data_IF_327029556542
#
_entry.id   IF_327029556542
#
_cell.length_a   1.000
_cell.length_b   1.000
_cell.length_c   1.000
_cell.angle_alpha   90.00
_cell.angle_beta   90.00
_cell.angle_gamma   90.00
#
_symmetry.space_group_name_H-M   'P 1'
#
loop_
_entity.id
_entity.type
_entity.pdbx_description
1 polymer ?
#
# COMPACT_ATOMS: atom_id res chain seq x y z
N UNK A 1 -80.70 11.43 -12.05
CA UNK A 1 -80.24 12.02 -11.16
C UNK A 1 -79.90 11.18 -10.31
N UNK A 2 -77.96 11.22 -10.14
CA UNK A 2 -77.27 10.98 -9.39
C UNK A 2 -76.55 9.95 -9.29
N UNK A 3 -75.15 10.07 -10.35
CA UNK A 3 -74.04 10.42 -9.83
C UNK A 3 -73.35 9.18 -8.47
N UNK A 4 -72.22 8.43 -9.45
CA UNK A 4 -70.57 8.73 -9.29
C UNK A 4 -70.52 7.12 -8.80
N UNK A 5 -68.76 6.83 -8.65
CA UNK A 5 -67.64 7.56 -9.15
C UNK A 5 -67.07 6.15 -9.72
N UNK A 6 -66.10 6.76 -10.91
CA UNK A 6 -65.19 5.66 -11.62
C UNK A 6 -64.16 6.49 -10.77
N UNK A 7 -63.34 5.03 -9.99
CA UNK A 7 -61.74 5.17 -9.48
C UNK A 7 -60.84 4.59 -10.45
N UNK A 8 -60.27 5.49 -11.63
CA UNK A 8 -59.10 5.29 -12.07
C UNK A 8 -58.25 5.27 -11.14
N UNK A 9 -57.78 3.96 -11.02
CA UNK A 9 -56.11 3.53 -10.06
C UNK A 9 -55.18 3.99 -11.51
N UNK A 10 -54.44 5.38 -11.06
CA UNK A 10 -53.38 5.63 -11.62
C UNK A 10 -51.98 4.47 -11.03
N UNK A 11 -51.75 3.30 -11.61
CA UNK A 11 -50.88 2.68 -11.50
C UNK A 11 -49.26 3.40 -11.63
N UNK A 12 -48.82 4.48 -11.32
CA UNK A 12 -47.71 5.09 -11.84
C UNK A 12 -46.42 3.59 -11.47
N UNK A 13 -46.48 3.25 -12.11
CA UNK A 13 -44.96 1.81 -11.97
C UNK A 13 -43.67 2.54 -12.18
N UNK A 14 -43.30 2.85 -11.30
CA UNK A 14 -41.92 3.38 -11.36
C UNK A 14 -41.32 2.53 -11.89
N UNK A 15 -41.09 2.51 -13.24
CA UNK A 15 -39.92 1.52 -13.54
C UNK A 15 -38.48 2.32 -13.34
N UNK A 16 -38.52 0.91 -12.65
CA UNK A 16 -36.72 1.14 -12.17
C UNK A 16 -36.01 1.11 -13.58
N UNK A 17 -35.35 2.00 -13.60
CA UNK A 17 -34.31 1.76 -14.85
C UNK A 17 -33.30 1.60 -14.34
N UNK A 18 -33.29 -0.27 -14.73
CA UNK A 18 -31.85 -0.60 -14.54
C UNK A 18 -30.91 -0.43 -15.10
N UNK A 19 -29.63 0.20 -15.03
CA UNK A 19 -28.60 0.57 -15.30
C UNK A 19 -28.45 -0.52 -17.24
N UNK A 20 -28.38 -0.07 -17.70
CA UNK A 20 -28.28 -0.89 -19.12
C UNK A 20 -26.23 -1.60 -18.45
N UNK A 21 -25.94 -1.84 -18.35
CA UNK A 21 -24.60 -2.52 -18.73
C UNK A 21 -24.00 -2.18 -20.02
N UNK A 22 -23.31 -1.84 -20.14
CA UNK A 22 -22.29 -1.59 -21.26
C UNK A 22 -22.05 -2.69 -22.07
N UNK A 23 -22.53 -3.64 -22.86
CA UNK A 23 -22.47 -5.12 -23.65
C UNK A 23 -21.13 -5.06 -24.64
N UNK A 24 -20.35 -3.60 -24.80
CA UNK A 24 -19.26 -3.90 -25.68
C UNK A 24 -18.29 -4.28 -24.05
N UNK A 25 -18.35 -4.05 -22.92
CA UNK A 25 -17.41 -4.24 -21.70
C UNK A 25 -17.86 -5.79 -21.50
N UNK A 26 -18.74 -6.83 -22.19
CA UNK A 26 -19.15 -8.21 -21.44
C UNK A 26 -17.67 -9.08 -21.44
N UNK A 27 -16.82 -8.95 -22.48
CA UNK A 27 -15.71 -9.97 -22.81
C UNK A 27 -14.88 -9.85 -22.24
N UNK A 28 -14.44 -8.37 -21.88
CA UNK A 28 -13.61 -7.86 -20.82
C UNK A 28 -13.88 -8.15 -19.13
N UNK A 29 -15.05 -8.13 -18.74
CA UNK A 29 -15.95 -8.27 -17.37
C UNK A 29 -15.43 -9.83 -17.55
N UNK A 30 -15.80 -10.62 -18.27
CA UNK A 30 -15.66 -12.48 -17.86
C UNK A 30 -14.29 -12.50 -17.92
N UNK A 31 -13.97 -12.04 -18.66
CA UNK A 31 -12.19 -12.12 -19.00
C UNK A 31 -11.58 -11.40 -17.45
N UNK A 32 -11.72 -10.53 -16.69
CA UNK A 32 -11.04 -9.88 -15.38
C UNK A 32 -11.72 -11.10 -14.37
N UNK A 33 -13.15 -11.25 -14.00
CA UNK A 33 -13.74 -12.42 -13.71
C UNK A 33 -12.67 -13.95 -13.55
N UNK A 34 -12.61 -14.02 -14.30
CA UNK A 34 -11.69 -15.26 -14.37
C UNK A 34 -10.28 -14.85 -14.23
N UNK A 35 -9.54 -14.42 -14.74
CA UNK A 35 -8.47 -13.77 -14.28
C UNK A 35 -7.78 -13.34 -12.49
N UNK A 36 -8.97 -12.74 -12.27
CA UNK A 36 -9.07 -12.58 -10.55
C UNK A 36 -9.89 -13.73 -9.89
N UNK A 37 -10.45 -14.96 -10.29
CA UNK A 37 -11.16 -15.69 -9.59
C UNK A 37 -12.11 -15.38 -9.10
N UNK A 38 -12.69 -14.53 -9.27
CA UNK A 38 -14.24 -13.93 -8.65
C UNK A 38 -15.48 -14.68 -9.42
N UNK A 39 -16.12 -15.20 -8.00
CA UNK A 39 -17.35 -15.78 -8.17
C UNK A 39 -18.43 -14.98 -7.39
N UNK A 40 -19.61 -14.68 -7.99
CA UNK A 40 -20.59 -13.57 -7.57
C UNK A 40 -22.05 -14.47 -7.52
N UNK A 41 -22.57 -14.09 -6.28
CA UNK A 41 -24.20 -14.50 -6.72
C UNK A 41 -24.98 -13.71 -7.20
N UNK A 42 -25.85 -13.10 -6.16
CA UNK A 42 -26.73 -12.04 -6.26
C UNK A 42 -26.12 -10.51 -6.33
N UNK A 43 -24.97 -10.28 -5.84
CA UNK A 43 -24.02 -9.41 -6.03
C UNK A 43 -23.54 -8.70 -7.30
N UNK A 44 -23.53 -9.51 -8.36
CA UNK A 44 -22.49 -9.46 -9.43
C UNK A 44 -22.74 -8.68 -10.56
N UNK A 45 -24.27 -7.95 -10.51
CA UNK A 45 -25.16 -6.30 -11.24
C UNK A 45 -24.48 -5.70 -10.71
N UNK A 46 -24.01 -5.52 -9.08
CA UNK A 46 -23.27 -4.15 -8.39
C UNK A 46 -21.98 -4.47 -8.67
N UNK A 47 -21.31 -5.05 -8.05
CA UNK A 47 -19.75 -5.59 -8.78
C UNK A 47 -19.51 -5.25 -9.82
N UNK A 48 -20.33 -5.35 -10.97
CA UNK A 48 -20.05 -5.00 -12.15
C UNK A 48 -20.11 -3.87 -12.76
N UNK A 49 -21.17 -2.92 -12.08
CA UNK A 49 -21.64 -1.74 -11.86
C UNK A 49 -20.37 -0.96 -11.74
N UNK A 50 -19.71 -1.05 -10.40
CA UNK A 50 -18.56 -0.39 -9.66
C UNK A 50 -16.96 -0.75 -10.53
N UNK A 51 -16.84 -2.32 -11.42
CA UNK A 51 -16.08 -2.41 -12.69
C UNK A 51 -15.81 -1.21 -13.74
N UNK A 52 -17.15 -1.26 -14.17
CA UNK A 52 -17.63 -0.53 -15.36
C UNK A 52 -17.15 0.80 -14.95
N UNK A 53 -17.70 1.59 -13.69
CA UNK A 53 -17.32 2.82 -13.40
C UNK A 53 -15.70 3.08 -12.73
N UNK A 54 -14.81 2.10 -12.51
CA UNK A 54 -13.72 2.33 -12.08
C UNK A 54 -13.08 2.01 -14.21
N UNK A 55 -13.23 1.41 -15.02
CA UNK A 55 -12.73 1.39 -16.37
C UNK A 55 -12.55 2.37 -16.45
N UNK A 56 -14.07 3.39 -16.85
CA UNK A 56 -14.21 4.47 -17.56
C UNK A 56 -13.37 5.55 -17.01
N UNK A 57 -12.96 5.68 -15.41
CA UNK A 57 -11.92 6.59 -14.95
C UNK A 57 -11.17 6.16 -15.44
N UNK A 58 -10.62 4.83 -15.36
CA UNK A 58 -8.92 4.78 -15.74
C UNK A 58 -9.13 5.16 -17.46
N UNK A 59 -10.36 5.12 -17.81
CA UNK A 59 -9.93 5.39 -19.59
C UNK A 59 -9.61 6.80 -19.89
N UNK A 60 -10.53 7.81 -19.08
CA UNK A 60 -10.44 9.17 -18.76
C UNK A 60 -8.97 9.62 -18.66
N UNK A 61 -9.05 9.56 -17.51
CA UNK A 61 -6.78 9.79 -16.77
C UNK A 61 -6.42 9.19 -17.83
N UNK A 62 -6.43 7.84 -18.52
CA UNK A 62 -4.84 7.65 -19.12
C UNK A 62 -5.05 8.15 -20.44
N UNK A 63 -6.71 8.80 -21.31
CA UNK A 63 -6.56 10.24 -22.32
C UNK A 63 -6.11 11.72 -21.84
N UNK A 64 -6.14 12.21 -20.80
CA UNK A 64 -5.38 12.80 -19.94
C UNK A 64 -4.01 13.02 -20.25
N UNK A 65 -3.75 11.96 -19.41
CA UNK A 65 -1.74 11.52 -19.60
C UNK A 65 -1.41 12.17 -20.99
N UNK A 66 -2.25 11.15 -21.90
CA UNK A 66 -1.87 11.43 -23.16
C UNK A 66 -1.93 12.74 -23.78
N UNK A 67 -2.37 14.12 -23.21
CA UNK A 67 -2.24 15.27 -23.17
C UNK A 67 -1.21 16.27 -22.26
N UNK A 68 -0.44 15.60 -21.43
CA UNK A 68 0.22 15.70 -20.62
C UNK A 68 -0.17 15.94 -19.24
N UNK A 69 -1.85 15.97 -18.96
CA UNK A 69 -2.00 15.96 -17.56
C UNK A 69 -1.72 15.64 -16.73
N UNK A 70 -1.13 14.49 -16.76
CA UNK A 70 -0.52 13.36 -15.04
C UNK A 70 0.77 12.83 -15.88
N UNK A 71 1.64 12.80 -15.02
CA UNK A 71 2.76 11.94 -14.76
C UNK A 71 2.90 10.80 -14.95
N UNK A 72 1.97 9.97 -15.03
CA UNK A 72 1.58 8.74 -14.39
C UNK A 72 0.24 7.92 -15.08
N UNK A 73 0.15 6.48 -15.43
CA UNK A 73 -0.91 6.37 -15.93
C UNK A 73 -1.79 5.17 -15.46
N UNK A 74 -2.78 4.68 -15.41
CA UNK A 74 -3.70 3.77 -14.77
C UNK A 74 -3.60 2.72 -15.13
N UNK A 75 -4.17 1.44 -14.85
CA UNK A 75 -4.69 0.26 -15.54
C UNK A 75 -5.55 -0.25 -14.39
N UNK A 76 -6.36 -0.87 -15.01
CA UNK A 76 -7.66 -2.41 -14.13
C UNK A 76 -6.67 -3.33 -13.84
N UNK A 77 -7.23 -3.99 -12.39
CA UNK A 77 -6.25 -4.90 -11.86
C UNK A 77 -7.23 -5.14 -10.83
N UNK A 78 -6.72 -6.00 -9.80
CA UNK A 78 -7.33 -6.81 -9.22
C UNK A 78 -9.15 -6.12 -8.03
N UNK A 79 -8.43 -4.89 -7.71
CA UNK A 79 -9.41 -4.18 -6.97
C UNK A 79 -10.28 -3.27 -8.01
N UNK A 80 -10.72 -3.94 -9.04
CA UNK A 80 -11.76 -3.35 -10.44
C UNK A 80 -12.73 -3.06 -9.84
N UNK A 81 -13.70 -4.40 -9.01
CA UNK A 81 -14.77 -4.03 -8.68
C UNK A 81 -15.00 -3.91 -7.04
N UNK A 82 -14.09 -3.15 -6.48
CA UNK A 82 -14.01 -2.53 -5.35
C UNK A 82 -14.52 -1.17 -5.11
N UNK A 83 -15.03 -0.63 -4.46
CA UNK A 83 -15.43 0.54 -4.18
C UNK A 83 -14.01 1.11 -3.25
N UNK A 84 -13.58 2.36 -3.31
CA UNK A 84 -12.66 2.74 -3.01
C UNK A 84 -12.98 3.17 -0.98
N UNK A 85 -14.03 2.83 -0.63
CA UNK A 85 -14.13 2.68 0.80
C UNK A 85 -13.78 1.53 0.82
N UNK A 86 -14.43 0.33 -0.06
CA UNK A 86 -14.07 -1.21 0.47
C UNK A 86 -12.51 -1.02 0.25
N UNK A 87 -11.62 -0.49 -0.62
CA UNK A 87 -10.69 -0.68 -1.22
C UNK A 87 -9.70 0.00 0.44
N UNK A 88 -9.96 1.04 0.75
CA UNK A 88 -9.71 1.39 1.99
C UNK A 88 -9.47 0.43 2.99
N UNK A 89 -10.20 0.24 3.32
CA UNK A 89 -10.95 -0.36 4.64
C UNK A 89 -9.68 -1.79 4.57
N UNK A 90 -10.28 -2.56 3.82
CA UNK A 90 -9.31 -3.90 3.42
C UNK A 90 -7.63 -3.80 3.34
N UNK A 91 -6.98 -2.87 2.83
CA UNK A 91 -6.04 -2.77 1.72
C UNK A 91 -5.37 -1.56 2.93
N UNK A 92 -5.84 -0.47 3.73
CA UNK A 92 -4.70 0.37 4.02
C UNK A 92 -5.47 -0.03 5.68
N UNK A 93 -4.01 0.00 6.13
CA UNK A 93 -3.93 -0.22 7.78
C UNK A 93 -2.83 0.07 8.61
N UNK A 94 -2.59 1.41 8.26
CA UNK A 94 -1.80 2.51 8.83
C UNK A 94 -2.38 2.63 9.61
N UNK A 95 -2.06 2.92 11.16
CA UNK A 95 -2.43 3.65 12.48
C UNK A 95 -1.98 4.47 12.84
N UNK A 96 -1.55 5.74 12.94
CA UNK A 96 -0.91 6.70 13.33
C UNK A 96 -1.43 6.69 14.93
N UNK A 97 -0.79 6.03 15.78
CA UNK A 97 -1.37 5.78 17.04
C UNK A 97 -0.20 6.43 17.89
N UNK A 98 -0.34 7.19 19.24
CA UNK A 98 0.89 7.00 19.86
C UNK A 98 1.36 5.57 20.55
N UNK A 99 2.98 5.88 20.00
CA UNK A 99 3.43 4.75 20.53
C UNK A 99 4.84 4.93 21.18
N UNK A 100 6.02 4.40 21.72
CA UNK A 100 7.25 5.03 22.15
C UNK A 100 8.20 4.98 21.18
N UNK A 101 8.95 6.09 21.29
CA UNK A 101 9.50 7.20 20.26
C UNK A 101 10.81 6.01 19.82
N UNK A 102 11.11 6.18 19.12
CA UNK A 102 12.75 5.88 18.75
C UNK A 102 13.74 6.78 18.73
N UNK A 103 15.09 6.67 18.51
CA UNK A 103 16.67 7.10 18.37
C UNK A 103 15.71 8.26 17.32
N UNK A 104 16.59 9.68 17.64
CA UNK A 104 16.09 10.52 15.72
C UNK A 104 17.52 10.25 15.23
N UNK A 105 17.59 10.09 14.08
CA UNK A 105 17.77 10.04 13.46
C UNK A 105 19.12 11.50 13.09
N UNK A 106 20.10 11.00 12.97
CA UNK A 106 21.44 12.08 13.12
C UNK A 106 21.59 11.85 11.86
N UNK A 107 21.69 12.95 11.13
CA UNK A 107 21.90 13.17 9.64
C UNK A 107 23.21 13.40 9.37
N UNK A 108 24.22 12.86 8.64
CA UNK A 108 25.45 12.68 8.19
C UNK A 108 25.95 13.95 7.26
N UNK A 109 26.63 14.56 8.25
CA UNK A 109 27.41 16.12 7.55
C UNK A 109 28.27 15.76 6.29
N UNK A 110 28.49 14.51 6.13
CA UNK A 110 30.21 14.54 5.28
C UNK A 110 29.71 13.92 4.42
N UNK A 111 28.88 13.08 4.41
CA UNK A 111 28.14 11.51 3.67
C UNK A 111 27.73 12.52 2.33
N UNK A 112 28.54 11.72 0.70
CA UNK A 112 28.42 11.91 -0.47
C UNK A 112 27.32 11.38 -0.67
N UNK A 113 26.24 11.73 -0.84
CA UNK A 113 24.90 10.95 -1.35
C UNK A 113 24.84 11.03 -2.81
N UNK A 114 24.29 9.31 -3.25
CA UNK A 114 24.30 9.36 -4.68
C UNK A 114 23.36 10.26 -5.09
N UNK A 115 23.56 10.54 -6.51
CA UNK A 115 22.09 11.27 -7.42
C UNK A 115 21.10 9.85 -7.00
N UNK A 116 21.01 8.51 -7.30
CA UNK A 116 20.42 7.60 -7.47
C UNK A 116 20.77 6.43 -6.65
N UNK A 117 19.63 5.89 -5.90
CA UNK A 117 19.85 4.53 -5.39
C UNK A 117 18.82 3.95 -5.38
N UNK A 118 19.26 2.54 -5.55
CA UNK A 118 18.02 1.17 -5.82
C UNK A 118 18.15 -0.23 -5.04
N UNK A 119 17.76 -0.04 -3.78
CA UNK A 119 18.05 -1.48 -3.02
C UNK A 119 17.10 -2.67 -3.57
N UNK A 120 16.49 -2.73 -4.76
CA UNK A 120 15.84 -3.97 -5.36
C UNK A 120 16.47 -5.17 -6.10
N UNK A 121 17.41 -4.81 -6.40
CA UNK A 121 18.60 -6.33 -6.72
C UNK A 121 18.71 -7.80 -5.48
N UNK A 122 17.71 -7.10 -4.88
CA UNK A 122 18.14 -8.07 -3.39
C UNK A 122 16.44 -8.06 -2.90
N UNK A 123 15.53 -8.73 -3.40
CA UNK A 123 14.42 -9.58 -3.09
C UNK A 123 13.05 -9.18 -2.79
N UNK A 124 12.09 -9.72 -2.38
CA UNK A 124 11.01 -9.80 -2.61
C UNK A 124 9.55 -9.29 -2.61
N UNK A 125 8.30 -9.54 -3.94
CA UNK A 125 7.22 -8.69 -3.09
C UNK A 125 6.35 -9.66 -2.93
N UNK A 126 5.57 -9.63 -2.08
CA UNK A 126 4.47 -10.49 -1.45
C UNK A 126 3.26 -10.31 -0.89
N UNK A 127 2.24 -10.39 -1.52
CA UNK A 127 0.78 -9.90 -1.78
C UNK A 127 -0.33 -10.27 -0.02
N UNK A 128 -0.75 -9.22 0.11
CA UNK A 128 -1.74 -9.12 1.57
C UNK A 128 -2.78 -8.66 1.10
N UNK A 129 -4.13 -9.25 1.32
CA UNK A 129 -5.16 -8.93 1.50
C UNK A 129 -6.10 -8.49 2.64
N UNK A 130 -5.38 -8.17 3.64
CA UNK A 130 -5.68 -7.01 4.77
C UNK A 130 -4.94 -5.96 5.17
N UNK A 131 -5.41 -5.38 6.17
CA UNK A 131 -4.70 -4.06 6.47
C UNK A 131 -3.89 -4.16 7.44
N UNK A 132 -2.77 -4.82 7.28
CA UNK A 132 -1.64 -5.79 7.41
C UNK A 132 -0.51 -4.70 6.92
N UNK A 133 -0.78 -4.08 5.85
CA UNK A 133 0.70 -2.96 5.04
C UNK A 133 1.84 -2.53 6.38
N UNK A 134 1.41 -2.62 7.42
CA UNK A 134 2.48 -1.71 8.54
C UNK A 134 2.99 -2.87 8.96
N UNK A 135 2.85 -4.09 8.78
CA UNK A 135 3.86 -5.83 9.19
C UNK A 135 4.42 -6.10 7.77
N UNK A 136 4.11 -5.63 6.64
CA UNK A 136 5.26 -5.97 5.45
C UNK A 136 5.96 -4.66 5.34
N UNK A 137 5.51 -3.65 5.75
CA UNK A 137 6.83 -2.31 5.80
C UNK A 137 7.97 -2.64 7.04
N UNK A 138 7.59 -2.64 8.02
CA UNK A 138 8.71 -3.40 9.21
C UNK A 138 9.34 -4.88 8.55
N UNK A 139 8.71 -5.56 8.33
CA UNK A 139 9.20 -6.70 7.26
C UNK A 139 10.69 -6.59 6.32
N UNK A 140 9.97 -5.76 5.92
CA UNK A 140 10.77 -5.14 4.71
C UNK A 140 12.15 -4.54 5.21
N UNK A 141 11.57 -3.22 6.01
CA UNK A 141 12.63 -2.26 6.44
C UNK A 141 14.40 -3.48 7.71
N UNK A 142 13.45 -3.98 8.10
CA UNK A 142 14.37 -5.37 9.00
C UNK A 142 14.92 -6.25 8.21
N UNK A 143 14.26 -6.96 6.61
CA UNK A 143 14.91 -7.60 5.56
C UNK A 143 16.62 -6.96 5.47
N UNK A 144 16.07 -5.71 4.88
CA UNK A 144 17.10 -4.72 4.40
C UNK A 144 18.14 -4.69 5.66
N UNK A 145 18.07 -4.76 7.00
CA UNK A 145 19.07 -4.52 7.58
C UNK A 145 19.94 -5.60 8.30
N UNK A 146 19.08 -6.74 8.32
CA UNK A 146 20.09 -7.74 8.24
C UNK A 146 20.20 -8.57 7.60
N UNK A 147 19.93 -8.05 5.99
CA UNK A 147 20.80 -8.04 4.87
C UNK A 147 22.12 -7.67 5.08
N UNK A 148 21.67 -6.02 5.22
CA UNK A 148 23.13 -5.41 5.27
C UNK A 148 24.03 -6.03 6.31
N UNK A 149 23.80 -6.50 7.76
CA UNK A 149 24.48 -7.21 8.95
C UNK A 149 24.80 -8.21 8.43
N UNK A 150 24.32 -9.05 7.84
CA UNK A 150 24.77 -10.58 7.62
C UNK A 150 25.23 -10.96 6.43
N UNK A 151 25.09 -10.77 5.17
CA UNK A 151 24.99 -10.47 3.51
C UNK A 151 24.24 -11.41 3.16
N UNK A 152 22.68 -12.08 4.42
CA UNK A 152 21.85 -13.00 3.65
C UNK A 152 20.50 -12.13 3.75
N UNK A 153 19.81 -13.06 2.82
CA UNK A 153 18.31 -12.15 2.69
C UNK A 153 17.09 -13.36 3.07
N UNK A 154 17.05 -12.89 3.78
CA UNK A 154 15.88 -14.20 4.33
C UNK A 154 14.97 -13.29 4.67
N UNK A 155 13.09 -13.70 3.60
CA UNK A 155 12.24 -13.25 4.04
C UNK A 155 11.37 -14.09 5.37
N UNK A 156 10.94 -12.67 6.07
CA UNK A 156 10.71 -12.58 7.34
C UNK A 156 8.73 -12.71 7.56
N UNK A 157 8.60 -13.29 8.33
CA UNK A 157 7.00 -13.48 8.60
C UNK A 157 6.39 -12.28 8.85
N UNK A 158 5.19 -11.48 8.19
CA UNK A 158 4.39 -10.34 8.38
C UNK A 158 3.87 -11.22 9.30
N UNK A 159 3.28 -12.48 9.37
CA UNK A 159 1.92 -12.98 10.16
C UNK A 159 2.19 -13.27 11.59
N UNK A 160 3.92 -13.43 11.55
CA UNK A 160 3.94 -13.62 13.29
C UNK A 160 4.13 -11.72 13.98
N UNK A 161 4.19 -10.89 12.84
CA UNK A 161 3.69 -9.54 13.63
C UNK A 161 2.20 -9.13 13.70
N UNK A 162 1.39 -9.79 12.81
CA UNK A 162 0.50 -9.79 12.77
C UNK A 162 -0.57 -10.35 13.86
N UNK A 163 -0.36 -11.42 14.29
CA UNK A 163 -0.53 -12.39 15.33
C UNK A 163 -0.04 -11.79 17.08
N UNK A 164 0.98 -11.28 16.67
CA UNK A 164 1.89 -11.34 18.12
C UNK A 164 2.32 -9.79 18.83
N UNK A 165 2.03 -8.98 17.80
CA UNK A 165 2.27 -7.64 18.35
C UNK A 165 1.58 -6.59 18.87
N UNK A 166 0.14 -7.87 19.11
CA UNK A 166 -1.11 -6.41 19.80
C UNK A 166 -0.47 -6.19 21.05
N UNK A 167 0.11 -6.82 22.11
CA UNK A 167 0.95 -6.18 23.29
C UNK A 167 1.20 -4.91 23.13
N UNK A 168 2.08 -4.40 21.86
CA UNK A 168 2.68 -3.18 21.76
C UNK A 168 1.85 -2.11 20.76
N UNK A 169 -0.03 -2.55 20.95
CA UNK A 169 -0.46 -1.80 20.27
C UNK A 169 -0.85 -1.56 18.85
N UNK A 170 -0.34 -3.08 17.90
CA UNK A 170 -0.70 -3.46 16.81
C UNK A 170 -2.07 -3.89 16.86
N UNK A 171 -2.91 -3.63 16.18
CA UNK A 171 -4.32 -4.25 15.99
C UNK A 171 -4.72 -5.81 14.82
N UNK A 172 -3.84 -6.42 14.39
CA UNK A 172 -3.23 -7.41 13.30
C UNK A 172 -4.04 -6.45 12.20
N UNK A 173 -5.04 -7.34 11.79
CA UNK A 173 -5.38 -6.48 10.44
C UNK A 173 -6.58 -5.41 10.15
N UNK A 174 -6.35 -4.88 11.67
CA UNK A 174 -7.44 -3.46 11.63
C UNK A 174 -5.91 -2.28 12.01
N UNK A 175 -5.05 -3.16 11.55
CA UNK A 175 -4.36 -1.94 11.55
C UNK A 175 -3.25 -1.62 12.36
N UNK A 176 -2.49 -1.18 12.18
CA UNK A 176 -0.88 -0.83 13.05
C UNK A 176 0.24 0.06 12.84
N UNK A 177 1.46 0.26 13.34
CA UNK A 177 2.41 0.86 12.94
C UNK A 177 3.43 0.38 12.92
N UNK A 178 4.65 0.47 12.05
CA UNK A 178 5.70 -0.18 11.67
C UNK A 178 6.52 -0.28 13.31
N UNK A 179 7.05 1.24 13.76
CA UNK A 179 7.65 0.94 15.12
C UNK A 179 7.36 0.29 16.39
N UNK A 180 6.09 -0.40 16.45
CA UNK A 180 5.25 -1.16 17.48
C UNK A 180 6.04 -2.49 17.05
N UNK A 181 5.81 -2.92 15.76
CA UNK A 181 6.47 -4.26 15.44
C UNK A 181 7.78 -4.01 15.58
N UNK A 182 8.59 -3.28 15.51
CA UNK A 182 10.38 -3.07 15.91
C UNK A 182 10.20 -3.30 16.98
N UNK A 183 9.45 -2.57 18.15
CA UNK A 183 8.88 -2.57 19.52
C UNK A 183 8.99 -4.09 19.78
N UNK A 184 8.14 -4.62 19.01
CA UNK A 184 7.76 -6.47 19.07
C UNK A 184 8.79 -7.21 19.00
N UNK A 185 9.39 -6.82 18.43
CA UNK A 185 10.91 -7.71 17.63
C UNK A 185 11.74 -7.65 18.36
N UNK A 186 11.97 -6.50 19.03
CA UNK A 186 13.23 -6.18 20.55
C UNK A 186 12.72 -6.78 21.46
N UNK A 187 11.51 -7.11 22.13
CA UNK A 187 11.10 -7.28 23.41
C UNK A 187 11.09 -8.57 23.25
N UNK A 188 10.04 -9.31 21.93
CA UNK A 188 10.38 -10.87 21.70
C UNK A 188 11.64 -11.51 21.65
N UNK A 189 12.84 -10.69 21.35
CA UNK A 189 14.45 -11.18 21.09
C UNK A 189 13.75 -12.14 19.63
N UNK A 190 13.36 -11.72 18.87
CA UNK A 190 13.36 -12.83 17.57
C UNK A 190 12.05 -12.41 16.64
N UNK A 191 12.15 -12.71 15.48
CA UNK A 191 11.07 -12.79 14.29
C UNK A 191 11.27 -13.82 13.85
N UNK A 192 10.18 -14.68 13.41
CA UNK A 192 10.25 -16.03 12.47
C UNK A 192 10.14 -15.77 10.76
N UNK A 193 11.22 -16.56 10.33
CA UNK A 193 10.86 -16.71 9.32
C UNK A 193 9.82 -16.59 8.34
N UNK A 194 9.37 -15.88 6.89
CA UNK A 194 8.17 -16.55 6.00
C UNK A 194 7.81 -17.99 5.88
N UNK A 195 9.26 -18.58 5.81
CA UNK A 195 8.76 -20.25 5.04
C UNK A 195 8.10 -20.94 5.99
N UNK A 196 8.65 -20.54 8.15
CA UNK A 196 7.74 -20.95 9.36
C UNK A 196 6.85 -20.82 9.78
N UNK A 197 6.40 -19.30 9.32
CA UNK A 197 5.06 -18.51 9.71
C UNK A 197 4.48 -17.62 8.53
N UNK A 198 4.10 -18.79 7.74
CA UNK A 198 3.23 -18.18 6.52
C UNK A 198 2.72 -17.22 6.82
N UNK A 199 2.10 -15.96 5.35
CA UNK A 199 1.23 -15.12 5.54
C UNK A 199 -0.37 -15.74 5.64
N UNK A 200 -1.62 -15.65 6.40
CA UNK A 200 -2.58 -16.06 5.95
C UNK A 200 -3.20 -14.93 5.60
N UNK A 201 -3.19 -13.71 5.97
CA UNK A 201 -3.75 -12.85 5.54
C UNK A 201 -5.48 -12.43 6.44
N UNK A 202 -5.27 -12.77 7.77
CA UNK A 202 -6.27 -12.70 8.87
C UNK A 202 -5.38 -13.19 9.75
N UNK A 203 -5.89 -12.62 11.00
CA UNK A 203 -5.55 -12.35 12.76
C UNK A 203 -6.19 -13.14 13.26
N UNK A 204 -7.41 -14.17 12.91
CA UNK A 204 -8.07 -15.18 13.71
C UNK A 204 -7.82 -16.24 14.83
N UNK A 205 -6.06 -16.19 14.23
CA UNK A 205 -5.06 -17.09 15.02
C UNK A 205 -4.49 -16.77 16.34
N UNK A 206 -4.13 -17.48 17.51
CA UNK A 206 -3.40 -17.05 18.25
C UNK A 206 -2.23 -16.83 18.11
N UNK A 207 -1.18 -15.49 18.32
CA UNK A 207 0.43 -16.11 18.21
C UNK A 207 1.02 -17.26 18.45
N UNK A 208 1.62 -17.43 17.13
CA UNK A 208 2.36 -18.95 17.45
C UNK A 208 4.00 -18.67 17.31
N UNK A 209 4.29 -17.53 17.76
CA UNK A 209 6.14 -17.61 17.63
C UNK A 209 6.96 -18.31 18.11
N UNK A 210 7.77 -18.97 17.05
CA UNK A 210 8.84 -20.00 17.35
C UNK A 210 10.41 -19.84 17.54
N UNK A 211 11.05 -19.68 18.68
CA UNK A 211 12.09 -19.05 19.00
C UNK A 211 13.67 -19.86 17.89
N UNK A 212 13.29 -21.13 17.92
CA UNK A 212 14.18 -21.92 16.76
C UNK A 212 14.09 -21.72 15.38
N UNK A 213 12.92 -21.07 14.93
CA UNK A 213 12.96 -20.32 13.61
C UNK A 213 13.10 -19.40 13.16
N UNK A 214 13.45 -18.50 14.26
CA UNK A 214 13.99 -16.77 14.55
C UNK A 214 14.85 -16.71 13.04
N UNK A 215 14.71 -15.79 12.49
CA UNK A 215 15.90 -15.76 11.46
C UNK A 215 16.48 -13.79 11.61
N UNK A 216 15.40 -13.04 12.43
CA UNK A 216 15.91 -11.94 12.68
C UNK A 216 15.60 -11.34 14.05
N UNK A 217 16.77 -10.27 14.35
CA UNK A 217 16.59 -9.35 15.67
C UNK A 217 16.66 -8.17 15.62
N UNK A 218 16.30 -7.22 16.50
CA UNK A 218 16.74 -5.93 16.20
C UNK A 218 16.85 -5.00 17.89
N UNK A 219 17.69 -4.30 18.20
CA UNK A 219 17.82 -3.68 19.28
C UNK A 219 16.71 -2.25 19.63
N UNK A 220 15.55 -2.01 18.54
CA UNK A 220 15.13 -0.84 18.62
C UNK A 220 15.37 -0.22 17.58
N UNK A 221 14.56 1.05 16.96
CA UNK A 221 14.99 1.96 16.14
C UNK A 221 14.72 3.45 16.03
N UNK A 222 15.04 3.84 14.61
CA UNK A 222 15.34 5.03 14.50
C UNK A 222 14.19 5.90 13.56
N UNK A 223 13.59 6.76 14.54
CA UNK A 223 12.63 7.53 13.72
C UNK A 223 13.63 9.17 12.89
N UNK A 224 13.01 9.03 11.12
CA UNK A 224 13.78 9.90 10.29
C UNK A 224 12.64 11.30 11.06
N UNK A 225 13.45 12.54 10.74
CA UNK A 225 12.92 13.91 11.36
C UNK A 225 12.09 13.88 9.60
N UNK A 226 10.77 15.02 10.05
CA UNK A 226 10.04 15.15 8.92
C UNK A 226 10.18 15.76 7.53
N UNK A 227 11.12 15.70 7.10
CA UNK A 227 11.94 16.10 5.48
C UNK A 227 12.60 15.40 4.92
N UNK A 228 12.26 15.32 3.67
CA UNK A 228 12.88 14.37 2.41
C UNK A 228 13.96 14.43 2.29
N UNK A 229 14.53 15.78 2.45
CA UNK A 229 15.91 15.55 3.16
C UNK A 229 16.71 14.28 3.52
N UNK A 230 16.25 13.89 5.13
CA UNK A 230 16.34 13.73 5.77
C UNK A 230 15.94 11.87 5.56
N UNK A 231 14.72 11.65 4.62
CA UNK A 231 14.71 10.47 4.54
C UNK A 231 15.73 10.06 3.47
N UNK A 232 16.20 11.30 2.48
CA UNK A 232 16.58 10.57 1.13
C UNK A 232 18.63 10.46 1.87
N UNK A 233 18.60 10.79 2.69
CA UNK A 233 20.11 10.54 3.41
C UNK A 233 20.21 8.63 3.98
N UNK A 234 18.63 9.02 4.75
CA UNK A 234 18.62 7.62 5.38
C UNK A 234 18.62 6.77 4.13
N UNK A 235 17.67 6.75 3.34
CA UNK A 235 17.86 5.91 2.09
C UNK A 235 18.72 5.45 1.46
N UNK A 236 20.08 6.39 0.97
CA UNK A 236 21.15 6.71 1.53
C UNK A 236 22.70 5.52 2.18
N UNK A 237 22.33 5.75 2.79
CA UNK A 237 23.02 5.21 4.17
C UNK A 237 22.75 4.40 5.02
N UNK A 238 21.72 4.15 5.49
CA UNK A 238 20.82 2.91 5.85
C UNK A 238 20.68 1.49 5.01
N UNK A 239 19.76 1.93 4.00
CA UNK A 239 19.12 1.13 3.54
C UNK A 239 17.48 1.34 2.94
N UNK A 240 16.46 0.28 2.58
CA UNK A 240 15.70 0.38 2.73
C UNK A 240 14.47 0.87 4.14
N UNK A 241 13.64 1.97 3.90
CA UNK A 241 13.09 2.45 5.20
C UNK A 241 11.44 2.59 4.96
N UNK A 242 11.00 2.08 6.37
CA UNK A 242 9.20 2.23 6.11
C UNK A 242 9.12 3.03 6.28
N UNK A 243 8.18 3.50 5.50
CA UNK A 243 7.37 4.98 5.70
C UNK A 243 5.51 4.82 5.61
N UNK A 244 4.92 5.52 5.83
CA UNK A 244 3.58 6.16 5.52
C UNK A 244 3.25 7.15 4.62
N UNK A 245 2.16 6.94 3.82
CA UNK A 245 1.86 7.46 3.00
C UNK A 245 0.41 7.77 2.85
N UNK A 246 -0.74 8.98 2.24
CA UNK A 246 -1.91 8.70 1.77
C UNK A 246 -2.23 8.19 0.38
N UNK A 247 -2.72 6.73 0.34
CA UNK A 247 -2.81 5.89 -0.65
C UNK A 247 -4.15 5.99 -0.98
N UNK A 248 -5.47 6.90 -0.37
CA UNK A 248 -6.77 6.81 -0.23
C UNK A 248 -7.41 6.91 -1.67
N UNK A 249 -6.52 7.60 -2.50
CA UNK A 249 -6.88 7.88 -4.09
C UNK A 249 -7.37 6.65 -4.91
N UNK A 250 -8.31 6.94 -5.32
CA UNK A 250 -8.41 5.90 -6.78
C UNK A 250 -7.25 5.90 -7.97
N UNK A 251 -7.01 7.00 -8.15
CA UNK A 251 -5.60 7.55 -9.25
C UNK A 251 -4.50 6.32 -8.26
N UNK A 252 -4.46 6.26 -7.35
CA UNK A 252 -3.02 5.31 -6.35
C UNK A 252 -3.64 3.87 -7.14
N UNK A 253 -4.68 3.70 -5.89
CA UNK A 253 -5.39 2.06 -6.09
C UNK A 253 -5.50 1.60 -7.61
N UNK A 254 -5.61 2.48 -8.63
CA UNK A 254 -5.26 1.81 -10.05
C UNK A 254 -3.80 2.34 -10.63
N UNK A 255 -3.04 3.07 -9.97
CA UNK A 255 -1.86 3.43 -10.56
C UNK A 255 -1.32 2.14 -11.26
N UNK A 256 -0.18 2.61 -12.35
CA UNK A 256 0.76 1.37 -13.68
C UNK A 256 1.64 1.83 -13.61
N UNK A 257 2.20 3.16 -14.00
CA UNK A 257 3.54 3.48 -14.61
C UNK A 257 3.39 4.96 -14.16
N UNK A 258 5.03 5.33 -14.68
CA UNK A 258 5.10 6.95 -14.55
C UNK A 258 5.27 7.57 -13.32
N UNK A 259 5.73 8.62 -13.01
CA UNK A 259 5.67 9.52 -11.35
C UNK A 259 4.33 9.73 -10.80
N UNK A 260 3.95 9.09 -9.94
CA UNK A 260 2.85 9.50 -9.33
C UNK A 260 2.43 10.87 -8.33
N UNK A 261 1.74 11.30 -8.84
CA UNK A 261 1.16 12.89 -8.22
C UNK A 261 -0.23 13.07 -8.45
N UNK A 262 -0.83 13.28 -7.32
CA UNK A 262 -1.77 13.39 -7.04
C UNK A 262 -2.05 14.52 -6.63
N UNK A 263 -2.94 15.81 -6.91
CA UNK A 263 -3.11 17.16 -5.89
C UNK A 263 -4.00 16.93 -4.78
N UNK A 264 -4.21 15.58 -4.52
CA UNK A 264 -5.66 15.49 -3.45
C UNK A 264 -4.83 14.87 -2.63
N UNK A 265 -3.52 14.55 -2.80
CA UNK A 265 -2.76 13.80 -1.47
C UNK A 265 -2.92 14.60 -0.40
N UNK A 266 -2.54 13.84 0.66
CA UNK A 266 -2.78 14.51 2.17
C UNK A 266 -1.26 14.28 2.54
N UNK A 267 -0.66 15.23 3.06
CA UNK A 267 0.96 15.15 3.66
C UNK A 267 0.65 14.47 5.20
N UNK A 268 -0.63 14.24 5.64
CA UNK A 268 -0.54 14.10 6.96
C UNK A 268 -1.61 13.22 7.07
N UNK A 269 -2.53 12.96 6.51
CA UNK A 269 -3.43 11.89 6.54
C UNK A 269 -3.20 10.93 5.83
N UNK A 270 -2.02 10.07 6.65
CA UNK A 270 -1.54 8.57 5.71
C UNK A 270 -2.23 7.56 6.57
N UNK A 271 -2.74 6.81 5.36
CA UNK A 271 -3.42 5.61 5.80
C UNK A 271 -3.10 4.06 5.16
N UNK A 272 -1.05 4.08 4.66
CA UNK A 272 -1.12 2.81 3.93
C UNK A 272 0.25 2.68 4.50
N UNK A 273 1.02 1.84 4.25
CA UNK A 273 2.46 1.60 4.93
C UNK A 273 2.99 0.93 3.85
N UNK A 274 4.16 1.63 3.78
CA UNK A 274 5.00 1.42 2.18
C UNK A 274 6.45 1.13 2.46
N UNK A 275 7.45 0.59 1.50
CA UNK A 275 8.90 0.46 1.90
C UNK A 275 9.85 1.61 0.95
N UNK A 276 10.60 2.92 0.82
CA UNK A 276 11.14 3.06 0.46
C UNK A 276 12.30 2.52 0.16
N UNK A 277 12.73 1.54 -1.16
CA UNK A 277 13.98 1.12 -1.43
C UNK A 277 14.78 2.33 -2.36
N UNK A 278 14.66 3.51 -2.35
CA UNK A 278 15.93 3.74 -3.51
C UNK A 278 15.02 5.21 -3.85
N UNK A 279 15.56 5.98 -4.77
CA UNK A 279 15.38 7.54 -5.09
C UNK A 279 16.12 7.19 -6.95
N UNK A 280 15.46 8.21 -7.34
CA UNK A 280 16.02 8.87 -8.55
C UNK A 280 15.64 9.94 -8.94
N UNK A 281 16.01 10.31 -10.63
CA UNK A 281 15.17 11.00 -11.43
C UNK A 281 14.74 10.67 -12.84
N UNK A 282 13.96 11.09 -13.64
CA UNK A 282 13.68 11.07 -15.11
C UNK A 282 15.55 11.15 -15.80
N UNK A 283 15.67 10.15 -16.68
CA UNK A 283 16.68 10.43 -17.59
C UNK A 283 16.35 11.46 -18.86
N UNK A 284 15.81 11.97 -19.14
CA UNK A 284 15.14 13.08 -19.96
C UNK A 284 14.73 14.25 -19.43
N UNK A 285 14.86 14.49 -17.63
CA UNK A 285 14.50 15.35 -17.40
C UNK A 285 14.37 15.24 -15.80
N UNK A 286 15.99 15.84 -15.28
CA UNK A 286 16.53 15.71 -14.18
C UNK A 286 16.04 16.34 -13.17
N UNK A 287 14.53 17.27 -12.90
CA UNK A 287 13.47 17.82 -12.37
C UNK A 287 12.79 17.19 -11.85
N UNK A 288 12.45 16.13 -12.52
CA UNK A 288 11.36 15.08 -12.16
C UNK A 288 11.88 14.35 -11.41
N UNK A 289 12.04 14.26 -10.12
CA UNK A 289 12.71 13.24 -9.37
C UNK A 289 11.62 12.59 -8.67
N UNK A 290 11.65 11.11 -8.27
CA UNK A 290 10.94 10.13 -7.50
C UNK A 290 11.45 9.18 -6.54
N UNK A 291 10.65 8.51 -5.30
CA UNK A 291 11.40 7.92 -4.75
C UNK A 291 10.70 6.44 -5.61
N UNK A 292 11.90 5.46 -5.14
CA UNK A 292 10.97 4.23 -5.49
C UNK A 292 10.96 2.72 -4.05
N UNK A 293 9.40 3.38 -4.74
CA UNK A 293 8.62 2.41 -3.23
C UNK A 293 8.13 1.31 -3.66
N UNK A 294 8.03 0.10 -2.63
CA UNK A 294 7.76 -1.22 -2.77
C UNK A 294 6.17 -1.02 -2.19
N UNK A 295 5.56 -2.11 -2.74
CA UNK A 295 4.26 -1.81 -2.10
C UNK A 295 3.42 -3.36 -1.97
N UNK A 296 3.22 -3.76 -0.75
CA UNK A 296 2.39 -4.90 -0.39
C UNK A 296 0.89 -5.50 -0.93
N UNK A 297 0.64 -5.25 -2.52
CA UNK A 297 -0.54 -5.37 -3.27
C UNK A 297 -0.29 -6.28 -4.04
N UNK A 298 0.78 -7.03 -4.50
CA UNK A 298 1.42 -7.98 -5.23
C UNK A 298 1.51 -7.54 -6.80
N UNK A 299 2.28 -8.16 -7.37
CA UNK A 299 3.64 -7.61 -8.58
C UNK A 299 2.26 -7.13 -9.70
N UNK A 300 1.29 -7.85 -9.24
CA UNK A 300 0.24 -7.67 -11.12
C UNK A 300 -0.17 -5.64 -10.55
N UNK A 301 -0.11 -5.10 -9.48
CA UNK A 301 -0.49 -3.80 -9.33
C UNK A 301 1.17 -2.97 -9.34
N UNK A 302 0.74 -1.47 -10.10
CA UNK A 302 1.50 -0.48 -10.39
C UNK A 302 3.06 -1.05 -11.20
N UNK A 303 3.95 -0.69 -11.00
CA UNK A 303 5.25 -1.36 -11.40
C UNK A 303 5.52 -2.97 -11.00
N UNK A 304 5.00 -3.91 -11.12
CA UNK A 304 5.30 -4.82 -10.56
C UNK A 304 5.67 -5.09 -9.06
N UNK A 305 4.44 -4.26 -8.71
CA UNK A 305 4.82 -4.45 -7.14
C UNK A 305 5.33 -2.61 -6.86
N UNK A 306 6.01 -2.23 -7.28
CA UNK A 306 6.18 -0.59 -7.14
C UNK A 306 5.40 0.27 -7.91
N UNK A 307 5.95 1.33 -7.02
CA UNK A 307 5.54 2.72 -7.53
C UNK A 307 6.52 3.88 -7.54
N UNK A 308 6.89 4.33 -8.58
CA UNK A 308 7.75 6.25 -8.39
C UNK A 308 6.65 7.19 -7.85
N UNK A 309 6.95 7.50 -6.48
CA UNK A 309 6.20 8.63 -6.03
C UNK A 309 7.21 10.26 -5.92
N UNK A 310 6.57 11.00 -6.28
CA UNK A 310 7.36 12.24 -6.75
C UNK A 310 7.82 12.73 -5.40
N UNK A 311 8.87 13.38 -6.09
CA UNK A 311 10.10 13.43 -4.88
C UNK A 311 10.88 15.13 -4.76
N UNK A 312 10.49 15.55 -3.70
CA UNK A 312 11.40 17.04 -3.04
C UNK A 312 9.73 17.87 -3.71
N UNK A 313 8.65 17.32 -3.57
CA UNK A 313 7.14 18.04 -4.61
C UNK A 313 6.10 18.46 -2.73
N UNK A 314 7.46 18.54 -1.86
CA UNK A 314 6.57 19.40 -0.34
C UNK A 314 6.03 18.22 0.18
N UNK A 315 6.82 17.46 0.19
CA UNK A 315 6.09 16.07 1.47
C UNK A 315 5.17 15.16 0.23
N UNK A 316 5.11 14.91 -0.90
CA UNK A 316 3.95 14.54 -1.60
C UNK A 316 3.57 13.64 -0.69
N UNK A 317 2.06 13.01 -0.90
CA UNK A 317 1.57 12.36 -0.01
C UNK A 317 2.10 12.25 1.49
N UNK A 318 2.52 12.66 2.00
CA UNK A 318 3.38 12.19 3.52
C UNK A 318 4.25 11.35 3.46
N UNK A 319 4.85 11.38 2.29
CA UNK A 319 5.97 9.89 2.49
C UNK A 319 7.21 9.96 3.51
N UNK A 320 7.00 11.61 3.76
CA UNK A 320 8.28 11.71 5.14
C UNK A 320 7.55 11.75 6.43
N UNK A 321 6.38 11.58 6.49
CA UNK A 321 5.64 12.02 7.46
C UNK A 321 5.64 11.13 8.65
N UNK A 322 6.08 9.89 8.73
CA UNK A 322 5.75 8.48 8.94
C UNK A 322 7.13 8.03 8.86
N UNK A 323 8.40 8.03 8.91
CA UNK A 323 9.45 6.89 8.18
C UNK A 323 10.43 6.61 9.52
N UNK A 324 10.93 5.40 8.90
CA UNK A 324 11.51 4.54 10.51
C UNK A 324 12.30 3.76 10.15
N UNK A 325 12.97 3.10 10.92
CA UNK A 325 14.03 1.57 10.38
C UNK A 325 14.42 1.04 11.70
N UNK A 326 14.43 -0.69 12.02
CA UNK A 326 15.34 -0.62 13.13
C UNK A 326 16.71 -1.00 13.07
N UNK A 327 17.38 -1.22 14.39
CA UNK A 327 18.89 -1.04 14.31
C UNK A 327 18.94 -2.93 14.83
N UNK A 328 20.02 -3.53 14.09
CA UNK A 328 20.30 -4.43 13.96
C UNK A 328 21.63 -4.97 14.77
#
# INVERSE_FOLDING_TARGET
>A
MNSSLFLTALCLGIASAASKFDQSLNAQWYQWKATHKRLYGMVEGWRRAVWEKNIKMIELHNREYSQGKHGFTMAMNAFGDMTNEEFKQLMNGFQNQKHKKGKVFQEPVFAEIPKSVDWREKGYVTPGQCGSCWAFSATGALEGQMFRKTGQLVSLSEQNLVDCSQPQGNEGCNGGLMDNAFQYVKENGGLDTEESYPYLGRDSEPCNYKPECSAANDTGFVDIPQREKALMKAVATVGPISVAIDAGHQSFQFYKSGIYYDPDCSSKNLDHGVLVVGYGFEETDSSKKFWIVKNSWGPEWGWSGYVKMAKDQNNHCGIATAASYPTV
#
